data_IF_652869436537
#
_entry.id   IF_652869436537
#
_cell.length_a   1.000
_cell.length_b   1.000
_cell.length_c   1.000
_cell.angle_alpha   90.00
_cell.angle_beta   90.00
_cell.angle_gamma   90.00
#
_symmetry.space_group_name_H-M   'P 1'
#
loop_
_entity.id
_entity.type
_entity.pdbx_description
1 polymer ?
#
# COMPACT_ATOMS: atom_id res chain seq x y z
N UNK A 1 -47.65 9.47 -40.49
CA UNK A 1 -46.53 10.17 -39.07
C UNK A 1 -46.48 11.82 -39.31
N UNK A 2 -47.11 12.37 -40.39
CA UNK A 2 -47.83 13.82 -40.32
C UNK A 2 -48.82 14.30 -39.50
N UNK A 3 -48.90 15.51 -39.50
CA UNK A 3 -49.07 16.33 -38.22
C UNK A 3 -48.45 16.47 -36.78
N UNK A 4 -47.36 16.58 -36.62
CA UNK A 4 -47.06 17.15 -35.16
C UNK A 4 -46.80 18.46 -35.54
N UNK A 5 -47.01 19.24 -34.59
CA UNK A 5 -46.87 20.66 -34.61
C UNK A 5 -44.89 21.21 -35.01
N UNK A 6 -44.83 21.98 -35.39
CA UNK A 6 -43.20 22.12 -35.71
C UNK A 6 -41.95 22.31 -34.04
N UNK A 7 -42.93 22.95 -33.41
CA UNK A 7 -42.58 23.19 -31.85
C UNK A 7 -42.92 21.77 -31.14
N UNK A 8 -43.22 20.70 -31.65
CA UNK A 8 -43.19 19.61 -30.58
C UNK A 8 -41.95 18.45 -31.20
N UNK A 9 -41.94 18.64 -32.57
CA UNK A 9 -40.75 17.74 -33.27
C UNK A 9 -39.58 18.54 -32.65
N UNK A 10 -39.54 19.96 -32.24
CA UNK A 10 -38.24 20.78 -32.23
C UNK A 10 -37.83 20.28 -30.49
N UNK A 11 -39.23 20.44 -29.60
CA UNK A 11 -38.63 20.26 -28.31
C UNK A 11 -38.90 18.31 -28.07
N UNK A 12 -39.27 17.31 -28.98
CA UNK A 12 -38.69 15.91 -28.97
C UNK A 12 -37.18 15.88 -29.08
N UNK A 13 -36.94 16.71 -30.32
CA UNK A 13 -35.50 16.30 -30.43
C UNK A 13 -34.00 16.96 -29.22
N UNK A 14 -34.76 18.22 -28.88
CA UNK A 14 -34.53 18.85 -27.51
C UNK A 14 -34.12 18.32 -26.47
N UNK A 15 -35.18 17.76 -26.05
CA UNK A 15 -35.40 16.17 -24.89
C UNK A 15 -34.62 15.27 -24.78
N UNK A 16 -34.23 14.62 -26.43
CA UNK A 16 -33.73 13.72 -26.70
C UNK A 16 -32.10 13.81 -26.67
N UNK A 17 -31.82 15.20 -27.21
CA UNK A 17 -30.10 15.47 -26.85
C UNK A 17 -29.79 15.40 -25.37
N UNK A 18 -30.45 16.52 -24.73
CA UNK A 18 -30.35 16.68 -23.09
C UNK A 18 -30.18 15.19 -22.50
N UNK A 19 -31.07 14.49 -22.83
CA UNK A 19 -31.05 13.23 -22.39
C UNK A 19 -30.11 12.25 -22.55
N UNK A 20 -29.41 12.46 -23.95
CA UNK A 20 -28.06 12.13 -24.22
C UNK A 20 -26.81 12.63 -23.52
N UNK A 21 -27.19 14.29 -23.48
CA UNK A 21 -26.19 14.64 -22.69
C UNK A 21 -26.06 13.92 -21.40
N UNK A 22 -27.47 13.90 -20.23
CA UNK A 22 -27.40 13.61 -19.06
C UNK A 22 -26.42 12.13 -18.39
N UNK A 23 -27.25 11.00 -19.73
CA UNK A 23 -26.80 10.31 -19.79
C UNK A 23 -24.82 9.94 -19.70
N UNK A 24 -24.35 10.86 -20.73
CA UNK A 24 -23.14 10.59 -21.02
C UNK A 24 -22.12 11.55 -20.05
N UNK A 25 -22.81 12.68 -19.25
CA UNK A 25 -22.33 13.06 -18.08
C UNK A 25 -22.42 12.28 -16.71
N UNK A 26 -23.73 11.33 -16.53
CA UNK A 26 -23.61 10.26 -15.40
C UNK A 26 -22.65 9.27 -15.88
N UNK A 27 -22.28 8.89 -16.80
CA UNK A 27 -21.14 7.63 -17.24
C UNK A 27 -20.16 8.80 -16.89
N UNK A 28 -20.00 9.60 -17.57
CA UNK A 28 -18.24 9.99 -16.65
C UNK A 28 -18.13 9.92 -15.38
N UNK A 29 -18.92 10.81 -14.50
CA UNK A 29 -19.15 11.07 -13.50
C UNK A 29 -18.81 9.77 -12.55
N UNK A 30 -19.57 8.65 -13.02
CA UNK A 30 -19.25 7.02 -12.42
C UNK A 30 -17.92 6.69 -12.92
N UNK A 31 -17.15 6.41 -13.92
CA UNK A 31 -16.24 6.04 -14.34
C UNK A 31 -15.06 7.32 -13.78
N UNK A 32 -15.45 8.56 -13.49
CA UNK A 32 -14.59 9.10 -13.02
C UNK A 32 -14.11 9.25 -10.95
N UNK A 33 -15.41 8.77 -10.80
CA UNK A 33 -15.28 8.35 -9.33
C UNK A 33 -14.66 6.77 -9.05
N UNK A 34 -15.16 5.83 -9.73
CA UNK A 34 -14.67 5.02 -10.34
C UNK A 34 -12.55 4.47 -10.41
N UNK A 35 -12.89 5.29 -10.97
CA UNK A 35 -10.91 5.14 -11.12
C UNK A 35 -10.44 6.25 -10.39
N UNK A 36 -10.60 7.15 -9.74
CA UNK A 36 -10.30 8.09 -8.37
C UNK A 36 -10.47 7.08 -7.27
N UNK A 37 -11.08 6.05 -6.73
CA UNK A 37 -10.91 5.02 -5.49
C UNK A 37 -9.77 4.06 -6.20
N UNK A 38 -9.96 3.68 -7.58
CA UNK A 38 -8.96 2.69 -8.07
C UNK A 38 -7.80 3.01 -7.66
N UNK A 39 -7.30 4.95 -8.06
CA UNK A 39 -6.36 5.54 -8.01
C UNK A 39 -5.73 5.23 -6.35
N UNK A 40 -6.23 6.02 -5.95
CA UNK A 40 -6.42 5.63 -4.44
C UNK A 40 -6.13 4.47 -3.53
N UNK A 41 -6.55 3.74 -3.96
CA UNK A 41 -6.64 2.33 -3.54
C UNK A 41 -5.04 2.19 -4.23
N UNK A 42 -4.84 2.18 -5.60
CA UNK A 42 -3.40 1.96 -5.77
C UNK A 42 -1.84 2.54 -5.36
N UNK A 43 -2.35 3.74 -5.03
CA UNK A 43 -1.39 4.60 -4.20
C UNK A 43 -1.23 3.89 -3.30
N UNK A 44 -2.54 4.14 -1.90
CA UNK A 44 -2.21 3.45 -0.56
C UNK A 44 -1.84 2.43 -0.45
N UNK A 45 -1.95 1.44 -0.89
CA UNK A 45 -1.48 -0.33 -0.88
C UNK A 45 -0.36 -0.33 -1.25
N UNK A 46 0.18 0.28 -2.34
CA UNK A 46 1.47 0.08 -2.99
C UNK A 46 2.82 1.18 -2.27
N UNK A 47 2.17 2.00 -2.00
CA UNK A 47 3.50 2.86 -1.52
C UNK A 47 3.95 3.03 -0.15
N UNK A 48 2.26 2.99 0.64
CA UNK A 48 2.50 2.96 1.93
C UNK A 48 3.06 1.16 2.43
N UNK A 49 2.24 0.57 2.15
CA UNK A 49 3.25 -1.21 2.02
C UNK A 49 4.86 -1.02 1.62
N UNK A 50 5.42 -1.07 0.75
CA UNK A 50 6.61 -0.63 0.16
C UNK A 50 7.44 0.49 1.25
N UNK A 51 6.92 1.18 1.91
CA UNK A 51 7.33 2.17 2.67
C UNK A 51 8.07 1.42 4.00
N UNK A 52 6.81 0.75 4.53
CA UNK A 52 6.65 -0.05 5.72
C UNK A 52 8.06 -1.10 5.57
N UNK A 53 8.03 -1.92 4.50
CA UNK A 53 8.98 -3.27 3.91
C UNK A 53 10.17 -2.29 3.84
N UNK A 54 10.55 -0.92 3.25
CA UNK A 54 11.68 -0.24 3.93
C UNK A 54 12.20 -0.04 5.34
N UNK A 55 11.44 0.09 5.87
CA UNK A 55 11.50 0.60 7.26
C UNK A 55 12.18 -0.91 7.74
N UNK A 56 11.40 -2.04 7.33
CA UNK A 56 11.85 -3.35 8.06
C UNK A 56 13.26 -3.32 7.19
N UNK A 57 13.72 -3.33 5.95
CA UNK A 57 14.79 -3.48 5.60
C UNK A 57 15.83 -2.67 6.30
N UNK A 58 15.67 -1.27 6.47
CA UNK A 58 16.48 -0.40 7.23
C UNK A 58 16.87 -0.59 8.57
N UNK A 59 15.60 -1.24 9.62
CA UNK A 59 15.96 -2.13 10.55
C UNK A 59 17.20 -2.83 10.59
N UNK A 60 17.19 -3.80 9.51
CA UNK A 60 18.02 -5.32 9.66
C UNK A 60 19.29 -4.84 9.07
N UNK A 61 19.39 -3.90 8.71
CA UNK A 61 20.82 -3.34 8.42
C UNK A 61 21.44 -2.43 9.37
N UNK A 62 20.35 -1.66 10.11
CA UNK A 62 21.06 -1.36 11.45
C UNK A 62 21.36 -2.39 12.43
N UNK A 63 20.69 -3.62 12.48
CA UNK A 63 20.58 -4.40 13.85
C UNK A 63 22.29 -5.61 13.30
N UNK A 64 22.53 -5.61 11.63
CA UNK A 64 23.25 -6.04 11.44
C UNK A 64 24.65 -5.21 11.64
N UNK A 65 24.49 -3.96 11.41
CA UNK A 65 25.21 -3.11 11.43
C UNK A 65 26.17 -3.25 12.69
N UNK A 66 24.91 -2.99 14.22
CA UNK A 66 25.66 -3.13 15.59
C UNK A 66 26.22 -4.64 15.55
N UNK A 67 25.61 -5.60 15.15
CA UNK A 67 26.54 -6.82 15.50
C UNK A 67 27.71 -6.96 14.74
N UNK A 68 27.98 -5.87 13.62
CA UNK A 68 29.42 -5.86 13.23
C UNK A 68 30.40 -5.14 14.24
N UNK A 69 29.67 -3.95 14.81
CA UNK A 69 30.56 -3.11 15.62
C UNK A 69 31.08 -4.00 16.93
N UNK A 70 30.01 -4.56 17.43
CA UNK A 70 30.32 -5.88 18.52
C UNK A 70 31.04 -6.50 18.16
N UNK A 71 31.27 -7.05 17.49
CA UNK A 71 32.73 -8.21 16.50
C UNK A 71 33.82 -7.58 16.94
N UNK A 72 33.59 -5.72 16.63
CA UNK A 72 35.34 -5.11 16.36
C UNK A 72 35.69 -4.55 17.61
N UNK A 73 34.91 -4.54 18.82
CA UNK A 73 35.35 -3.99 20.24
C UNK A 73 36.38 -4.69 20.73
N UNK A 74 36.91 -4.28 21.09
CA UNK A 74 38.13 -5.13 21.81
C UNK A 74 38.16 -4.87 23.27
N UNK A 75 37.71 -4.20 23.95
CA UNK A 75 36.41 -4.15 25.82
C UNK A 75 35.72 -4.97 26.08
N UNK A 76 36.05 -5.62 26.65
CA UNK A 76 34.85 -6.74 27.41
C UNK A 76 33.21 -5.83 27.46
N UNK A 77 33.88 -4.50 28.09
CA UNK A 77 32.84 -3.31 28.78
C UNK A 77 32.00 -2.97 27.74
N UNK A 78 32.42 -2.14 26.67
CA UNK A 78 31.68 -2.14 25.37
C UNK A 78 31.32 -3.18 24.58
N UNK A 79 31.31 -4.30 24.58
CA UNK A 79 30.57 -5.84 24.02
C UNK A 79 29.77 -5.62 24.72
N UNK A 80 29.83 -5.85 26.56
CA UNK A 80 28.49 -5.98 26.70
C UNK A 80 27.52 -5.11 27.04
N UNK A 81 28.16 -3.83 26.55
CA UNK A 81 27.34 -2.78 26.40
C UNK A 81 26.03 -2.36 25.36
N UNK A 82 27.31 -2.49 23.56
CA UNK A 82 26.37 -2.84 22.69
C UNK A 82 25.61 -3.58 22.80
N UNK A 83 25.87 -5.24 22.88
CA UNK A 83 24.95 -6.31 23.00
C UNK A 83 23.69 -6.36 23.71
N UNK A 84 23.84 -5.09 24.97
CA UNK A 84 22.39 -5.22 25.78
C UNK A 84 21.51 -4.00 24.63
N UNK A 85 22.13 -3.27 23.38
CA UNK A 85 21.40 -2.92 22.30
C UNK A 85 20.68 -3.37 21.52
N UNK A 86 20.84 -4.96 21.36
CA UNK A 86 20.57 -5.69 20.25
C UNK A 86 19.01 -6.14 20.26
N UNK A 87 18.40 -6.48 21.82
CA UNK A 87 16.95 -6.87 21.53
C UNK A 87 15.88 -5.37 21.32
N UNK A 88 16.57 -4.21 21.09
CA UNK A 88 15.97 -3.14 21.28
C UNK A 88 15.85 -2.79 19.43
N UNK A 89 17.16 -3.40 18.54
CA UNK A 89 16.95 -3.23 17.41
C UNK A 89 16.69 -4.36 16.50
N UNK A 90 16.43 -5.43 17.54
CA UNK A 90 15.39 -6.87 16.75
C UNK A 90 13.95 -6.69 17.03
N UNK A 91 13.39 -5.81 18.37
CA UNK A 91 12.41 -5.26 17.93
C UNK A 91 11.74 -4.19 17.55
N UNK A 92 12.66 -3.64 17.01
CA UNK A 92 12.35 -2.39 15.86
C UNK A 92 12.27 -3.54 14.78
N UNK A 93 12.93 -4.25 13.87
CA UNK A 93 12.92 -5.28 13.02
C UNK A 93 11.46 -5.79 13.09
N UNK A 94 10.96 -6.60 14.11
CA UNK A 94 9.51 -6.98 14.67
C UNK A 94 8.36 -6.22 14.61
N UNK A 95 8.38 -5.37 15.04
CA UNK A 95 7.67 -3.63 15.08
C UNK A 95 7.16 -3.31 13.75
N UNK A 96 8.38 -3.03 12.70
CA UNK A 96 7.94 -2.61 11.26
C UNK A 96 7.61 -3.96 10.30
N UNK A 97 7.56 -5.25 10.34
CA UNK A 97 7.36 -6.51 9.85
C UNK A 97 5.63 -6.67 10.51
N UNK A 98 5.23 -6.07 11.77
CA UNK A 98 4.02 -6.58 12.02
C UNK A 98 3.46 -4.82 11.15
N UNK A 99 3.84 -3.94 10.66
CA UNK A 99 3.25 -2.91 10.37
C UNK A 99 3.25 -3.33 9.23
N UNK A 100 3.97 -3.53 8.44
CA UNK A 100 3.20 -4.18 7.06
C UNK A 100 2.20 -5.10 6.88
N UNK A 101 2.66 -5.96 7.75
CA UNK A 101 1.57 -7.08 7.92
C UNK A 101 0.13 -6.56 7.97
N UNK A 102 -0.30 -5.80 9.02
CA UNK A 102 -1.56 -5.37 9.50
C UNK A 102 -1.78 -4.63 8.07
N UNK A 103 -1.49 -3.34 7.11
CA UNK A 103 -1.59 -2.52 5.84
C UNK A 103 -1.44 -3.69 5.13
N UNK A 104 -0.84 -4.50 4.85
CA UNK A 104 -1.12 -5.84 3.58
C UNK A 104 -2.36 -5.92 3.56
N UNK A 105 -3.02 -6.16 5.14
CA UNK A 105 -4.80 -6.99 5.11
C UNK A 105 -5.72 -5.99 4.75
N UNK A 106 -5.27 -4.82 4.26
CA UNK A 106 -6.12 -3.45 3.55
C UNK A 106 -5.94 -3.55 2.13
N UNK A 107 -5.05 -4.01 1.73
CA UNK A 107 -4.66 -4.35 0.26
C UNK A 107 -5.36 -5.27 -0.01
N UNK A 108 -6.30 -5.52 -1.24
CA UNK A 108 -7.04 -6.53 -1.54
C UNK A 108 -5.74 -7.41 -3.04
N UNK A 109 -4.66 -7.74 -2.03
CA UNK A 109 -3.99 -8.12 -3.62
C UNK A 109 -4.49 -9.34 -4.02
N UNK A 110 -4.36 -9.58 -5.38
CA UNK A 110 -4.50 -10.56 -6.59
C UNK A 110 -3.75 -11.73 -6.43
N UNK A 111 -2.55 -11.52 -5.88
CA UNK A 111 -0.91 -12.54 -5.34
C UNK A 111 -1.67 -12.86 -4.03
N UNK A 112 -1.13 -14.32 -4.00
CA UNK A 112 -0.60 -14.91 -2.96
C UNK A 112 0.54 -14.65 -1.64
N UNK A 113 0.38 -13.03 -1.83
CA UNK A 113 1.33 -12.40 -1.14
C UNK A 113 1.84 -12.79 0.65
N UNK A 114 0.16 -13.63 1.12
CA UNK A 114 0.27 -14.27 2.43
C UNK A 114 1.52 -15.42 2.44
N UNK A 115 1.78 -16.42 1.32
CA UNK A 115 2.99 -16.74 1.55
C UNK A 115 4.34 -16.18 1.28
N UNK A 116 4.79 -15.44 0.72
CA UNK A 116 5.52 -14.27 0.48
C UNK A 116 6.19 -13.80 2.20
N UNK A 117 4.54 -13.19 2.44
CA UNK A 117 5.22 -12.75 4.19
C UNK A 117 5.26 -13.84 5.24
N UNK A 118 4.83 -14.80 4.94
CA UNK A 118 5.34 -15.99 5.68
C UNK A 118 6.79 -16.54 5.49
N UNK A 119 7.15 -16.30 4.43
CA UNK A 119 8.60 -16.70 4.13
C UNK A 119 9.91 -15.50 4.13
N UNK A 120 9.43 -13.89 4.27
CA UNK A 120 9.71 -13.02 4.51
C UNK A 120 9.71 -13.59 6.37
N UNK A 121 9.27 -13.23 7.00
CA UNK A 121 9.16 -13.71 8.40
C UNK A 121 10.00 -14.77 8.75
N UNK A 122 9.69 -16.19 8.55
CA UNK A 122 10.21 -16.93 8.60
C UNK A 122 12.31 -16.46 8.24
N UNK A 123 12.26 -15.82 7.20
CA UNK A 123 13.89 -15.52 6.95
C UNK A 123 14.62 -14.71 7.67
N UNK A 124 13.57 -14.07 8.39
CA UNK A 124 13.51 -12.59 9.87
C UNK A 124 14.06 -13.45 11.15
N UNK A 125 13.22 -14.72 11.17
CA UNK A 125 13.46 -15.35 12.07
C UNK A 125 14.55 -16.40 12.34
N UNK A 126 15.13 -16.91 11.08
CA UNK A 126 16.27 -17.69 10.99
C UNK A 126 17.46 -16.95 11.19
N UNK A 127 17.39 -15.24 10.75
CA UNK A 127 18.45 -14.20 10.74
C UNK A 127 19.03 -14.05 12.29
N UNK A 128 17.98 -14.07 13.01
CA UNK A 128 18.56 -13.80 14.64
C UNK A 128 18.91 -14.88 15.52
#
# INVERSE_FOLDING_TARGET
MKNLPVGMRLALAFTLVLTGLLVTAGAAWWAIGTLSDTVSSMYQDNTVAGTELAKTSTALLNYRNLVIQIIGTQSKEDFDEMAAELPTHRASVEQYLQSYQVRKKRAVAKRDESKDFAALQQGIEEYF
#
